data_IF_950651329118
#
_entry.id   IF_950651329118
#
_cell.length_a   1.000
_cell.length_b   1.000
_cell.length_c   1.000
_cell.angle_alpha   90.00
_cell.angle_beta   90.00
_cell.angle_gamma   90.00
#
_symmetry.space_group_name_H-M   'P 1'
#
loop_
_entity.id
_entity.type
_entity.pdbx_description
1 polymer ?
#
# COMPACT_ATOMS: atom_id res chain seq x y z
N UNK A 1 3.04 -14.12 14.19
CA UNK A 1 3.34 -13.13 12.82
C UNK A 1 2.13 -12.01 13.06
N UNK A 2 2.42 -10.87 13.25
CA UNK A 2 1.15 -10.28 13.32
C UNK A 2 0.74 -9.89 11.98
N UNK A 3 -0.55 -9.16 12.21
CA UNK A 3 -1.62 -9.09 10.49
C UNK A 3 -0.93 -7.48 10.20
N UNK A 4 -1.19 -7.43 8.85
CA UNK A 4 0.00 -6.82 8.01
C UNK A 4 -2.08 -6.00 7.58
N UNK A 5 -2.00 -4.80 7.59
CA UNK A 5 -3.16 -3.32 7.12
C UNK A 5 -2.87 -3.05 5.81
N UNK A 6 -3.59 -2.76 5.30
CA UNK A 6 -3.71 -2.24 3.70
C UNK A 6 -4.96 -1.92 3.15
N UNK A 7 -4.98 -1.04 2.09
CA UNK A 7 -5.97 -1.16 1.62
C UNK A 7 -5.85 -1.14 -0.37
N UNK A 8 -6.58 -1.58 -0.67
CA UNK A 8 -6.62 -2.24 -2.14
C UNK A 8 -7.63 -1.57 -2.90
N UNK A 9 -7.09 -0.28 -3.74
CA UNK A 9 -8.17 0.27 -4.26
C UNK A 9 -7.67 -0.40 -6.27
N UNK A 10 -9.11 -0.33 -6.84
CA UNK A 10 -8.84 -1.48 -7.91
C UNK A 10 -9.48 -0.44 -8.79
N UNK A 11 -8.71 -0.27 -10.07
CA UNK A 11 -8.96 0.11 -11.40
C UNK A 11 -10.67 0.43 -11.38
N UNK A 12 -10.70 1.52 -12.21
CA UNK A 12 -12.71 1.79 -12.85
C UNK A 12 -12.34 0.79 -13.76
N UNK A 13 -13.61 -0.17 -13.52
CA UNK A 13 -14.26 -0.90 -14.53
C UNK A 13 -13.52 -2.45 -14.26
N UNK A 14 -12.63 -2.68 -13.28
CA UNK A 14 -12.22 -4.08 -12.95
C UNK A 14 -12.94 -5.41 -13.09
N UNK A 15 -12.44 -6.29 -13.28
CA UNK A 15 -13.06 -7.54 -14.18
C UNK A 15 -11.99 -8.70 -13.32
N UNK A 16 -13.19 -8.91 -12.11
CA UNK A 16 -12.39 -10.19 -11.36
C UNK A 16 -11.81 -11.44 -12.17
N UNK A 17 -10.54 -11.79 -12.03
CA UNK A 17 -9.84 -12.39 -12.48
C UNK A 17 -8.55 -12.27 -13.38
N UNK A 18 -8.70 -11.06 -13.72
CA UNK A 18 -7.86 -10.18 -14.95
C UNK A 18 -6.68 -9.39 -13.77
N UNK A 19 -5.27 -9.64 -13.94
CA UNK A 19 -4.29 -9.03 -13.70
C UNK A 19 -4.28 -7.35 -14.24
N UNK A 20 -3.78 -6.44 -13.44
CA UNK A 20 -3.44 -5.16 -13.94
C UNK A 20 -2.37 -4.25 -13.55
N UNK A 21 -1.65 -3.63 -14.20
CA UNK A 21 -0.58 -2.99 -13.43
C UNK A 21 -0.77 -2.10 -12.01
N UNK A 22 0.10 -2.56 -11.15
CA UNK A 22 -0.34 -2.04 -9.83
C UNK A 22 0.79 -0.72 -9.65
N UNK A 23 0.50 0.23 -8.52
CA UNK A 23 1.53 0.86 -7.69
C UNK A 23 1.42 0.86 -6.12
N UNK A 24 2.35 0.47 -5.91
CA UNK A 24 2.84 0.48 -3.99
C UNK A 24 2.99 2.06 -3.51
N UNK A 25 1.76 2.18 -3.32
CA UNK A 25 1.86 4.20 -3.08
C UNK A 25 1.90 4.37 -1.19
N UNK A 26 3.87 3.93 -0.63
CA UNK A 26 4.07 3.91 0.34
C UNK A 26 3.56 5.70 1.10
N UNK A 27 3.33 5.79 2.03
CA UNK A 27 2.60 7.22 2.90
C UNK A 27 4.00 7.64 3.72
N UNK A 28 4.23 9.17 4.13
CA UNK A 28 5.25 9.32 4.29
C UNK A 28 4.92 9.38 5.86
N UNK A 29 7.00 9.44 6.32
CA UNK A 29 6.83 9.60 7.73
C UNK A 29 6.60 7.80 8.35
N UNK A 30 7.51 7.96 9.60
CA UNK A 30 6.96 6.48 10.69
C UNK A 30 5.79 6.72 10.88
N UNK A 31 5.02 7.82 11.40
CA UNK A 31 3.53 7.71 11.70
C UNK A 31 2.13 8.21 11.24
N UNK A 32 2.44 7.95 9.72
CA UNK A 32 1.63 8.64 8.80
C UNK A 32 0.37 6.86 8.51
N UNK A 33 -0.49 7.11 8.04
CA UNK A 33 -1.28 5.68 7.91
C UNK A 33 -2.29 6.15 6.79
N UNK A 34 -2.76 5.29 5.94
CA UNK A 34 -3.92 5.20 5.00
C UNK A 34 -5.15 4.87 5.33
N UNK A 35 -6.03 5.35 5.15
CA UNK A 35 -7.33 5.13 5.65
C UNK A 35 -7.89 4.48 5.30
N UNK A 36 -9.59 4.10 5.18
CA UNK A 36 -10.49 3.94 4.52
C UNK A 36 -11.08 4.79 4.15
N UNK A 37 -10.92 5.71 3.90
CA UNK A 37 -11.81 6.96 2.90
C UNK A 37 -11.04 7.52 1.80
N UNK A 38 -11.97 8.41 1.20
CA UNK A 38 -11.28 8.96 0.36
C UNK A 38 -9.59 9.94 0.28
N UNK A 39 -9.00 9.39 0.01
CA UNK A 39 -7.55 9.58 -0.27
C UNK A 39 -7.17 10.29 -1.51
N UNK A 40 -7.56 11.56 -1.35
CA UNK A 40 -7.27 12.22 -2.63
C UNK A 40 -6.71 13.91 -2.43
N UNK A 41 -6.03 13.80 -1.31
CA UNK A 41 -5.39 15.39 -0.86
C UNK A 41 -4.30 15.19 -1.35
N UNK A 42 -3.23 16.50 -1.74
CA UNK A 42 -2.29 16.78 -1.93
C UNK A 42 -1.15 15.41 -1.51
N UNK A 43 -0.39 14.64 -2.83
CA UNK A 43 0.39 13.51 -3.15
C UNK A 43 -0.29 12.02 -2.91
N UNK A 44 -2.11 12.26 -3.01
CA UNK A 44 -2.76 10.90 -2.78
C UNK A 44 -2.86 10.93 -4.64
N UNK A 45 -2.20 10.12 -5.60
CA UNK A 45 -2.44 10.29 -6.86
C UNK A 45 -3.71 8.94 -7.26
N UNK A 46 -3.35 7.88 -6.18
CA UNK A 46 -4.28 6.47 -6.48
C UNK A 46 -5.85 6.58 -7.36
N UNK A 47 -6.59 7.55 -6.84
CA UNK A 47 -7.57 7.38 -8.05
C UNK A 47 -7.31 8.18 -9.04
N UNK A 48 -6.53 9.04 -9.80
CA UNK A 48 -6.29 9.21 -10.77
C UNK A 48 -5.71 7.81 -11.54
N UNK A 49 -4.81 7.25 -11.26
CA UNK A 49 -3.98 5.81 -11.30
C UNK A 49 -5.01 4.61 -11.57
N UNK A 50 -6.02 4.88 -10.67
CA UNK A 50 -7.44 4.01 -11.12
C UNK A 50 -7.88 4.00 -12.03
N UNK A 51 -8.32 5.32 -12.21
CA UNK A 51 -9.08 5.77 -13.16
C UNK A 51 -8.38 5.09 -14.69
N UNK A 52 -6.92 5.97 -14.47
CA UNK A 52 -5.92 5.12 -15.92
C UNK A 52 -5.94 3.55 -15.92
N UNK A 53 -6.47 2.82 -15.25
CA UNK A 53 -6.82 0.95 -15.22
C UNK A 53 -5.59 0.49 -14.00
N UNK A 54 -5.01 0.90 -13.29
CA UNK A 54 -4.18 0.64 -12.49
C UNK A 54 -4.62 0.44 -11.31
N UNK A 55 -4.94 -0.60 -10.93
CA UNK A 55 -4.82 -0.88 -9.35
C UNK A 55 -3.58 -0.37 -8.55
N UNK A 56 -3.74 0.35 -7.04
CA UNK A 56 -3.20 0.84 -6.09
C UNK A 56 -3.07 0.51 -4.73
N UNK A 57 -1.81 -0.31 -4.32
CA UNK A 57 -1.86 -0.90 -2.63
C UNK A 57 -1.40 0.44 -2.39
N UNK A 58 -2.16 0.66 -1.07
CA UNK A 58 -2.05 1.74 0.07
C UNK A 58 -1.19 0.45 1.37
N UNK A 59 -0.70 0.33 1.35
CA UNK A 59 0.05 -0.44 2.54
C UNK A 59 0.30 0.45 3.77
N UNK A 60 -0.04 -0.23 4.99
CA UNK A 60 0.03 0.18 6.64
C UNK A 60 1.15 -0.45 6.59
N UNK A 61 2.60 -0.29 6.98
CA UNK A 61 3.96 -1.20 7.57
C UNK A 61 3.78 -0.92 9.18
N UNK A 62 4.39 -1.74 10.08
CA UNK A 62 4.91 -1.44 11.25
C UNK A 62 5.61 -0.28 10.97
N UNK A 63 5.39 0.66 12.19
CA UNK A 63 5.01 2.20 12.09
C UNK A 63 3.86 3.22 12.38
N UNK A 64 2.92 2.55 11.60
CA UNK A 64 2.08 2.93 11.27
C UNK A 64 1.06 3.40 12.27
N UNK A 65 0.25 4.90 12.02
CA UNK A 65 -0.64 4.85 12.99
C UNK A 65 -1.59 4.30 13.39
N UNK A 66 -2.78 4.28 14.20
CA UNK A 66 -4.25 3.67 14.33
C UNK A 66 -4.24 2.20 15.01
N UNK A 67 -3.06 1.77 15.23
CA UNK A 67 -2.63 0.08 15.17
C UNK A 67 -2.36 -0.06 16.53
N UNK A 68 -2.33 0.82 17.62
CA UNK A 68 -2.04 1.02 18.87
C UNK A 68 -0.61 0.95 18.94
N UNK A 69 0.22 1.47 19.82
CA UNK A 69 1.73 2.29 20.48
C UNK A 69 2.96 1.07 20.14
N UNK A 70 2.50 0.13 20.73
CA UNK A 70 3.22 -0.79 20.46
C UNK A 70 3.80 -1.31 18.88
N UNK A 71 2.82 -1.13 17.95
CA UNK A 71 3.01 -1.30 16.88
C UNK A 71 3.60 0.02 15.98
N UNK A 72 3.36 1.24 16.66
CA UNK A 72 3.61 2.77 16.07
C UNK A 72 5.26 2.58 15.87
N UNK A 73 5.79 2.18 17.13
CA UNK A 73 7.23 2.48 17.76
C UNK A 73 7.94 1.06 16.81
N UNK A 74 7.10 0.05 16.45
CA UNK A 74 8.42 -1.16 15.95
C UNK A 74 8.69 -1.03 15.10
N UNK A 75 9.00 0.19 14.22
CA UNK A 75 10.36 0.64 13.81
C UNK A 75 11.21 1.64 13.90
N UNK A 76 11.39 1.72 15.73
CA UNK A 76 12.23 2.43 16.23
C UNK A 76 13.89 1.89 16.17
N UNK A 77 14.64 2.50 14.92
CA UNK A 77 15.96 1.76 15.47
C UNK A 77 16.10 0.77 13.61
N UNK A 78 14.92 0.46 13.07
CA UNK A 78 14.60 -0.56 12.32
C UNK A 78 13.68 -0.36 10.78
N UNK A 79 14.66 1.69 10.52
CA UNK A 79 13.98 2.26 9.47
C UNK A 79 14.43 1.48 8.15
N UNK A 80 13.43 0.89 6.92
CA UNK A 80 13.93 0.00 5.73
C UNK A 80 14.07 -1.35 6.32
N UNK A 81 13.80 -1.80 7.49
CA UNK A 81 13.80 -3.12 7.81
C UNK A 81 12.55 -3.59 7.79
N UNK A 82 12.15 -4.20 9.35
CA UNK A 82 10.44 -4.46 9.48
C UNK A 82 9.18 -4.03 8.06
N UNK A 83 9.49 -2.32 8.50
CA UNK A 83 8.69 -1.43 7.52
C UNK A 83 8.30 -1.91 5.92
N UNK A 84 9.83 -2.15 5.32
CA UNK A 84 10.16 -2.50 3.69
C UNK A 84 9.40 -4.02 3.40
N UNK A 85 10.06 -4.73 4.74
CA UNK A 85 9.50 -6.41 4.73
C UNK A 85 7.85 -6.55 4.64
N UNK A 86 7.39 -5.72 5.37
CA UNK A 86 5.84 -5.50 5.38
C UNK A 86 5.43 -4.76 4.16
N UNK A 87 5.92 -4.00 3.82
CA UNK A 87 5.32 -3.49 2.03
C UNK A 87 5.19 -4.56 0.94
N UNK A 88 6.75 -5.25 1.00
CA UNK A 88 7.20 -6.03 0.13
C UNK A 88 5.98 -7.33 0.37
N UNK A 89 5.26 -7.59 1.54
CA UNK A 89 5.00 -9.05 2.23
C UNK A 89 3.31 -8.38 1.70
N UNK A 90 2.64 -7.24 1.48
CA UNK A 90 1.98 -7.05 1.26
C UNK A 90 1.94 -6.75 -0.69
N UNK A 91 2.74 -6.51 -1.25
CA UNK A 91 3.07 -6.43 -2.68
C UNK A 91 2.79 -7.83 -3.28
N UNK A 92 3.13 -9.09 -2.32
CA UNK A 92 3.45 -10.27 -2.73
C UNK A 92 2.25 -10.76 -3.00
N UNK A 93 0.86 -10.33 -1.78
CA UNK A 93 0.03 -10.94 -1.10
C UNK A 93 -0.76 -10.20 -2.33
N UNK A 94 -0.89 -8.70 -3.16
CA UNK A 94 -1.82 -8.46 -4.23
C UNK A 94 -1.68 -9.33 -5.56
N UNK A 95 -0.20 -9.92 -5.56
CA UNK A 95 0.31 -10.80 -6.74
C UNK A 95 -0.37 -11.99 -6.84
N UNK A 96 -0.48 -12.64 -5.46
CA UNK A 96 -1.12 -13.71 -5.00
C UNK A 96 -2.44 -13.69 -5.36
N UNK A 97 -2.76 -12.98 -4.79
CA UNK A 97 -4.87 -12.75 -4.67
C UNK A 97 -4.96 -12.58 -6.61
N UNK A 98 -4.42 -12.44 -7.48
CA UNK A 98 -4.30 -12.37 -8.46
C UNK A 98 -5.01 -10.80 -9.45
N UNK A 99 -4.41 -10.00 -8.91
CA UNK A 99 -4.94 -8.11 -8.94
C UNK A 99 -3.94 -7.72 -9.49
N UNK A 100 -2.38 -8.10 -8.72
CA UNK A 100 -1.54 -7.55 -9.37
C UNK A 100 -0.71 -8.19 -10.84
N UNK A 101 0.15 -8.49 -11.72
CA UNK A 101 1.10 -8.18 -12.82
C UNK A 101 2.47 -8.42 -11.97
N UNK A 102 2.94 -9.27 -11.23
CA UNK A 102 4.19 -9.00 -11.11
C UNK A 102 5.47 -8.73 -12.14
N UNK A 103 5.27 -8.45 -13.32
CA UNK A 103 5.87 -7.69 -14.17
C UNK A 103 5.85 -6.05 -14.59
N UNK A 104 4.45 -5.73 -13.97
CA UNK A 104 3.86 -4.01 -14.33
C UNK A 104 3.73 -3.94 -13.00
N UNK A 105 4.83 -3.90 -12.07
CA UNK A 105 4.48 -3.16 -10.92
C UNK A 105 5.68 -1.73 -10.86
N UNK A 106 4.69 -0.83 -9.94
CA UNK A 106 5.58 0.17 -9.65
C UNK A 106 5.24 0.98 -7.98
N UNK A 107 6.38 1.80 -7.56
CA UNK A 107 6.61 2.21 -6.50
C UNK A 107 6.82 3.50 -6.41
N UNK A 108 5.23 4.19 -5.69
CA UNK A 108 5.71 5.57 -5.48
C UNK A 108 5.65 5.75 -3.75
N UNK A 109 5.75 7.02 -3.02
CA UNK A 109 5.46 7.73 -2.06
C UNK A 109 5.87 9.10 -1.80
N UNK A 110 5.24 9.85 -0.98
CA UNK A 110 5.46 11.37 -0.88
C UNK A 110 5.78 11.87 1.05
N UNK A 111 6.43 13.01 1.38
CA UNK A 111 6.56 13.56 2.11
C UNK A 111 6.62 14.63 2.20
#
# INVERSE_FOLDING_TARGET
MGRLAGILLLPVGYQDGTRVPTIVSAHGGPTGAWTNGCNGGPGATGQTWAARGWAVLYPNPRGSTGYGEWRMRANTGDWGGGDYRNIMTGTDEVVRLGVADAQELAFEGWS
#
